data_IF_940414664623
#
_entry.id   IF_940414664623
#
_cell.length_a   1.000
_cell.length_b   1.000
_cell.length_c   1.000
_cell.angle_alpha   90.00
_cell.angle_beta   90.00
_cell.angle_gamma   90.00
#
_symmetry.space_group_name_H-M   'P 1'
#
loop_
_entity.id
_entity.type
_entity.pdbx_description
1 polymer ?
#
# COMPACT_ATOMS: atom_id res chain seq x y z
N UNK A 1 0.98 -26.77 13.09
CA UNK A 1 0.43 -26.04 12.87
C UNK A 1 0.56 -24.52 12.61
N UNK A 2 1.17 -24.40 14.59
CA UNK A 2 2.00 -22.98 14.44
C UNK A 2 3.18 -22.42 13.53
N UNK A 3 4.25 -23.67 13.80
CA UNK A 3 5.23 -23.43 12.68
C UNK A 3 5.00 -23.25 11.22
N UNK A 4 3.77 -23.39 10.94
CA UNK A 4 3.45 -23.27 8.96
C UNK A 4 2.66 -22.13 9.31
N UNK A 5 2.01 -21.50 10.09
CA UNK A 5 1.87 -20.07 10.27
C UNK A 5 2.85 -18.94 10.88
N UNK A 6 3.08 -18.82 11.72
CA UNK A 6 4.71 -18.34 11.41
C UNK A 6 5.21 -18.18 10.37
N UNK A 7 5.74 -18.78 9.72
CA UNK A 7 6.06 -18.97 7.94
C UNK A 7 6.00 -17.97 7.08
N UNK A 8 4.34 -18.10 7.03
CA UNK A 8 3.86 -17.41 6.29
C UNK A 8 3.78 -15.74 6.28
N UNK A 9 3.65 -15.47 7.77
CA UNK A 9 3.95 -13.97 7.89
C UNK A 9 5.57 -13.75 8.16
N UNK A 10 6.31 -14.18 7.73
CA UNK A 10 7.63 -14.09 7.87
C UNK A 10 7.80 -14.10 6.29
N UNK A 11 7.32 -15.14 5.62
CA UNK A 11 7.78 -14.76 4.14
C UNK A 11 6.96 -13.44 3.41
N UNK A 12 5.59 -13.10 4.39
CA UNK A 12 5.31 -11.72 3.49
C UNK A 12 6.05 -10.61 3.80
N UNK A 13 6.29 -10.98 5.04
CA UNK A 13 7.81 -9.78 5.35
C UNK A 13 8.54 -9.42 4.61
N UNK A 14 9.35 -11.04 4.27
CA UNK A 14 10.67 -10.64 3.36
C UNK A 14 10.12 -10.53 2.14
N UNK A 15 9.03 -11.06 1.65
CA UNK A 15 8.30 -10.67 -0.09
C UNK A 15 8.49 -9.03 0.00
N UNK A 16 8.10 -7.99 0.97
CA UNK A 16 7.57 -6.75 1.11
C UNK A 16 8.81 -5.72 1.26
N UNK A 17 9.58 -6.82 1.99
CA UNK A 17 10.67 -5.79 2.51
C UNK A 17 12.02 -6.20 1.06
N UNK A 18 11.97 -7.12 1.02
CA UNK A 18 12.69 -7.14 -0.54
C UNK A 18 12.51 -6.71 -1.49
N UNK A 19 11.40 -6.75 -2.11
CA UNK A 19 10.68 -5.70 -3.01
C UNK A 19 11.36 -4.34 -2.98
N UNK A 20 12.34 -3.82 -3.88
CA UNK A 20 13.03 -2.55 -3.67
C UNK A 20 11.53 -1.18 -3.88
N UNK A 21 10.62 -1.52 -4.92
CA UNK A 21 9.33 -0.38 -5.41
C UNK A 21 8.40 -0.95 -4.48
N UNK A 22 8.10 -1.81 -3.79
CA UNK A 22 6.93 -2.01 -2.70
C UNK A 22 7.54 -1.43 -1.74
N UNK A 23 9.19 -1.36 -1.17
CA UNK A 23 9.16 -0.44 0.04
C UNK A 23 9.01 1.15 -0.09
N UNK A 24 9.35 1.34 -1.40
CA UNK A 24 9.50 2.94 -2.37
C UNK A 24 7.88 3.21 -1.44
N UNK A 25 6.87 2.78 -2.40
CA UNK A 25 5.68 2.81 -1.89
C UNK A 25 5.15 2.70 -0.25
N UNK A 26 5.32 1.77 0.35
CA UNK A 26 5.57 1.72 1.86
C UNK A 26 6.08 3.18 2.41
N UNK A 27 7.05 3.45 1.82
CA UNK A 27 7.68 4.91 2.78
C UNK A 27 7.03 5.99 2.12
N UNK A 28 6.46 6.56 1.41
CA UNK A 28 5.45 7.40 1.00
C UNK A 28 4.00 7.74 1.14
N UNK A 29 3.76 6.64 1.31
CA UNK A 29 2.08 6.21 1.11
C UNK A 29 1.42 6.57 2.36
N UNK A 30 0.36 6.43 3.06
CA UNK A 30 0.22 6.83 3.96
C UNK A 30 -0.14 6.27 5.37
N UNK A 31 0.37 4.70 4.84
CA UNK A 31 0.00 3.77 5.63
C UNK A 31 1.29 3.06 6.39
N UNK A 32 0.71 3.03 7.75
CA UNK A 32 2.28 2.37 8.88
C UNK A 32 2.29 1.12 8.04
N UNK A 33 3.84 0.42 8.55
CA UNK A 33 4.13 -1.09 8.13
C UNK A 33 3.20 -1.91 8.24
N UNK A 34 2.39 -1.76 10.13
CA UNK A 34 1.68 -2.99 10.78
C UNK A 34 0.29 -2.60 9.74
N UNK A 35 0.01 -1.56 8.98
CA UNK A 35 -1.15 -1.57 8.39
C UNK A 35 -1.03 -1.87 7.19
N UNK A 36 0.04 -2.27 6.41
CA UNK A 36 0.90 -2.67 5.13
C UNK A 36 0.47 -4.28 5.78
N UNK A 37 1.13 -5.12 6.36
CA UNK A 37 1.47 -5.79 6.83
C UNK A 37 0.16 -6.57 7.03
N UNK A 38 -0.90 -5.93 7.56
CA UNK A 38 -2.51 -6.48 7.69
C UNK A 38 -2.55 -6.51 6.66
N UNK A 39 -2.86 -5.34 5.23
CA UNK A 39 -3.78 -5.44 4.18
C UNK A 39 -3.39 -6.79 3.73
N UNK A 40 -1.59 -6.96 2.90
CA UNK A 40 -0.87 -7.88 2.84
C UNK A 40 -1.60 -9.47 3.14
N UNK A 41 -1.87 -9.46 4.27
CA UNK A 41 -2.68 -11.18 4.75
C UNK A 41 -3.87 -10.90 4.67
N UNK A 42 -4.35 -10.04 4.11
CA UNK A 42 -5.89 -9.70 3.94
C UNK A 42 -6.16 -9.74 2.43
N UNK A 43 -4.91 -9.96 1.72
CA UNK A 43 -4.87 -10.04 0.21
C UNK A 43 -3.99 -11.54 -0.40
N UNK A 44 -3.41 -11.84 0.93
CA UNK A 44 -3.34 -13.16 0.81
C UNK A 44 -4.41 -14.67 0.63
N UNK A 45 -3.74 -15.23 -0.57
CA UNK A 45 -4.32 -16.64 -0.67
C UNK A 45 -4.23 -17.91 0.59
N UNK A 46 -3.37 -17.46 0.93
CA UNK A 46 -2.69 -18.58 1.93
C UNK A 46 -3.63 -18.59 2.88
N UNK A 47 -4.23 -17.08 3.30
CA UNK A 47 -4.74 -16.95 4.76
C UNK A 47 -6.18 -16.06 4.62
N UNK A 48 -6.29 -16.45 3.28
CA UNK A 48 -8.32 -16.28 2.58
C UNK A 48 -9.39 -16.69 3.57
N UNK A 49 -8.84 -18.58 3.91
CA UNK A 49 -9.70 -19.28 4.78
C UNK A 49 -9.40 -18.77 6.04
N UNK A 50 -8.84 -17.83 7.05
CA UNK A 50 -8.10 -18.16 7.80
C UNK A 50 -9.50 -17.28 8.76
N UNK A 51 -9.80 -17.87 10.00
CA UNK A 51 -10.52 -16.64 10.81
C UNK A 51 -10.05 -15.18 11.50
N UNK A 52 -10.70 -13.93 11.40
CA UNK A 52 -9.78 -13.39 11.73
C UNK A 52 -8.97 -13.48 13.44
N UNK A 53 -9.52 -14.09 13.93
CA UNK A 53 -8.88 -14.25 15.67
C UNK A 53 -7.26 -14.77 14.59
N UNK A 54 -6.92 -16.13 13.82
CA UNK A 54 -6.16 -16.95 13.18
C UNK A 54 -5.23 -15.51 12.72
N UNK A 55 -6.04 -14.75 11.78
CA UNK A 55 -4.62 -13.58 11.44
C UNK A 55 -4.22 -12.89 12.09
N UNK A 56 -4.95 -12.60 13.35
CA UNK A 56 -4.55 -11.90 14.65
C UNK A 56 -3.23 -12.11 15.44
N UNK A 57 -3.73 -13.88 15.30
CA UNK A 57 -2.60 -14.39 16.22
C UNK A 57 -1.21 -14.34 15.29
N UNK A 58 -1.36 -14.64 13.84
CA UNK A 58 0.13 -14.30 12.88
C UNK A 58 0.91 -13.29 13.10
N UNK A 59 0.02 -12.30 13.63
CA UNK A 59 0.66 -10.70 13.41
C UNK A 59 1.20 -10.45 15.30
N UNK A 60 0.64 -11.66 16.12
CA UNK A 60 1.10 -11.94 17.54
C UNK A 60 -0.28 -10.55 18.29
N UNK A 61 -1.19 -10.46 18.25
CA UNK A 61 -2.09 -9.62 18.74
C UNK A 61 -3.46 -9.85 18.83
N UNK A 62 -4.26 -9.02 19.63
CA UNK A 62 -5.58 -9.89 20.06
C UNK A 62 -6.70 -9.27 18.85
N UNK A 63 -7.25 -9.91 18.66
CA UNK A 63 -8.63 -9.79 17.09
C UNK A 63 -9.56 -8.20 17.32
N UNK A 64 -9.26 -7.72 18.12
CA UNK A 64 -9.76 -6.63 18.89
C UNK A 64 -8.45 -5.21 17.84
N UNK A 65 -7.18 -5.65 18.37
CA UNK A 65 -6.41 -4.82 17.98
C UNK A 65 -5.95 -5.12 16.08
N UNK A 66 -6.08 -6.14 15.70
CA UNK A 66 -6.04 -6.59 14.44
C UNK A 66 -7.26 -5.55 13.50
N UNK A 67 -8.73 -5.94 14.25
CA UNK A 67 -9.66 -4.78 13.82
C UNK A 67 -9.37 -4.06 13.54
N UNK A 68 -9.14 -2.88 14.85
CA UNK A 68 -9.06 -1.76 14.71
C UNK A 68 -7.49 -1.55 13.30
N UNK A 69 -6.31 -2.30 13.64
CA UNK A 69 -5.44 -2.15 12.23
C UNK A 69 -6.16 -1.80 11.42
N UNK A 70 -6.66 -3.01 10.59
CA UNK A 70 -7.76 -3.27 9.36
C UNK A 70 -8.26 -2.28 9.34
N UNK A 71 -9.43 -1.29 9.76
CA UNK A 71 -10.17 -0.22 9.83
C UNK A 71 -9.26 0.87 9.75
N UNK A 72 -8.25 1.17 10.29
CA UNK A 72 -7.45 1.97 10.08
C UNK A 72 -6.68 2.21 8.86
N UNK A 73 -6.40 1.08 8.58
CA UNK A 73 -5.98 0.90 6.86
C UNK A 73 -6.74 1.83 5.91
N UNK A 74 -7.89 0.72 6.04
CA UNK A 74 -9.03 1.17 5.16
C UNK A 74 -9.46 2.51 5.22
N UNK A 75 -9.39 2.95 6.26
CA UNK A 75 -9.60 4.66 6.59
C UNK A 75 -8.50 5.32 5.92
N UNK A 76 -7.29 5.17 5.72
CA UNK A 76 -6.40 5.44 5.25
C UNK A 76 -6.33 5.83 4.10
N UNK A 77 -6.45 4.67 3.39
CA UNK A 77 -7.09 4.04 2.08
C UNK A 77 -8.01 5.28 1.47
N UNK A 78 -9.26 4.89 1.60
CA UNK A 78 -10.27 5.80 1.37
C UNK A 78 -9.57 7.35 1.13
N UNK A 79 -9.79 7.74 2.85
CA UNK A 79 -8.75 9.33 2.56
C UNK A 79 -7.99 9.59 1.27
N UNK A 80 -7.06 8.60 1.58
CA UNK A 80 -5.95 9.02 -0.34
C UNK A 80 -7.08 8.90 -1.18
N UNK A 81 -7.67 8.23 -1.32
CA UNK A 81 -8.68 7.89 -2.68
C UNK A 81 -9.96 9.36 -3.01
N UNK A 82 -10.18 10.06 -1.43
CA UNK A 82 -11.11 10.99 -2.11
C UNK A 82 -9.96 12.41 -2.02
N UNK A 83 -9.20 12.24 -1.43
CA UNK A 83 -8.23 13.40 -1.87
C UNK A 83 -7.27 13.81 -2.80
N UNK A 84 -7.39 12.48 -3.43
CA UNK A 84 -7.24 12.59 -5.19
C UNK A 84 -8.18 13.07 -6.10
N UNK A 85 -9.05 12.33 -5.88
CA UNK A 85 -10.51 13.35 -6.29
C UNK A 85 -10.61 14.58 -5.95
N UNK A 86 -10.50 14.90 -5.18
CA UNK A 86 -10.37 16.39 -4.63
C UNK A 86 -9.82 17.22 -5.17
N UNK A 87 -8.54 16.73 -5.36
CA UNK A 87 -7.81 17.65 -6.07
C UNK A 87 -7.77 17.53 -7.56
N UNK A 88 -8.70 16.60 -8.09
CA UNK A 88 -8.94 16.94 -9.42
C UNK A 88 -10.24 17.35 -9.72
N UNK A 89 -10.79 17.58 -8.54
CA UNK A 89 -12.18 18.44 -8.79
C UNK A 89 -12.10 19.69 -8.42
N UNK A 90 -11.22 20.13 -7.89
CA UNK A 90 -10.78 21.68 -7.81
C UNK A 90 -9.61 22.72 -8.87
N UNK A 91 -9.30 21.52 -9.97
CA UNK A 91 -8.77 21.61 -10.47
C UNK A 91 -7.04 21.33 -10.54
N UNK A 92 -6.76 21.09 -9.16
CA UNK A 92 -5.19 20.84 -8.86
C UNK A 92 -4.34 20.21 -9.47
N UNK A 93 -5.45 18.52 -9.89
CA UNK A 93 -5.24 17.55 -10.82
C UNK A 93 -5.63 18.08 -12.10
N UNK A 94 -5.03 18.65 -12.91
CA UNK A 94 -5.33 18.75 -14.49
C UNK A 94 -4.84 17.33 -15.39
N UNK A 95 -5.53 17.71 -16.76
CA UNK A 95 -5.07 16.61 -17.63
C UNK A 95 -3.51 15.62 -17.66
N UNK A 96 -2.52 16.74 -17.63
CA UNK A 96 -1.08 16.12 -17.95
C UNK A 96 -0.94 15.43 -16.37
N UNK A 97 -1.26 16.35 -15.28
CA UNK A 97 -0.88 16.01 -14.32
C UNK A 97 -2.29 14.88 -13.87
N UNK A 98 -3.06 14.44 -15.09
CA UNK A 98 -4.12 12.80 -14.64
C UNK A 98 -2.87 11.71 -14.99
N UNK A 99 -2.29 11.75 -16.64
CA UNK A 99 -1.59 11.23 -17.13
C UNK A 99 -0.67 10.33 -16.67
N UNK A 100 0.21 10.85 -15.96
CA UNK A 100 1.05 10.65 -14.93
C UNK A 100 0.43 9.20 -14.01
N UNK A 101 -0.32 9.34 -13.53
CA UNK A 101 -1.05 8.22 -12.62
C UNK A 101 -1.23 7.16 -13.78
N UNK A 102 -1.97 7.16 -14.25
CA UNK A 102 -2.42 5.74 -15.89
C UNK A 102 -0.91 5.49 -16.22
N UNK A 103 -0.13 6.67 -16.41
CA UNK A 103 1.27 5.78 -16.90
C UNK A 103 2.33 5.19 -15.96
N UNK A 104 2.18 5.99 -14.53
CA UNK A 104 3.05 4.98 -13.64
C UNK A 104 2.48 3.07 -13.57
N UNK A 105 0.16 3.32 -13.44
CA UNK A 105 -0.68 2.42 -13.11
C UNK A 105 0.16 0.99 -14.43
N UNK A 106 0.31 1.70 -15.74
CA UNK A 106 0.67 0.73 -17.00
C UNK A 106 2.08 0.37 -16.69
N UNK A 107 2.87 1.25 -16.42
CA UNK A 107 4.67 0.43 -15.91
C UNK A 107 4.54 -0.43 -15.28
N UNK A 108 3.63 -0.64 -14.11
CA UNK A 108 3.52 -1.26 -13.14
C UNK A 108 3.40 -2.15 -13.88
N UNK A 109 2.00 -2.80 -14.30
CA UNK A 109 1.57 -3.42 -15.49
C UNK A 109 1.97 -4.14 -15.72
N UNK A 110 2.97 -3.61 -17.13
CA UNK A 110 3.70 -4.04 -17.77
C UNK A 110 5.28 -4.54 -17.19
N UNK A 111 5.33 -4.46 -15.97
CA UNK A 111 6.45 -5.01 -14.85
C UNK A 111 7.76 -3.84 -15.51
N UNK A 112 7.93 -2.61 -16.08
CA UNK A 112 8.22 -1.94 -16.24
C UNK A 112 8.69 -0.59 -14.69
N UNK A 113 9.45 -1.40 -13.78
CA UNK A 113 9.58 -0.77 -12.52
C UNK A 113 10.33 0.09 -12.47
N UNK A 114 11.45 -0.07 -12.94
CA UNK A 114 12.31 1.19 -13.05
C UNK A 114 11.62 2.76 -13.51
N UNK A 115 10.79 2.34 -14.88
CA UNK A 115 10.03 3.60 -15.55
C UNK A 115 8.95 4.04 -14.62
N UNK A 116 8.37 3.08 -13.49
CA UNK A 116 7.37 3.27 -12.67
C UNK A 116 8.01 4.32 -11.32
N UNK A 117 9.28 4.39 -11.17
CA UNK A 117 10.34 4.91 -10.08
C UNK A 117 10.26 6.05 -10.51
N UNK A 118 11.07 6.24 -11.82
CA UNK A 118 11.02 7.66 -12.35
C UNK A 118 10.10 8.50 -12.58
N UNK A 119 8.80 7.97 -12.78
CA UNK A 119 7.80 8.85 -12.93
C UNK A 119 7.13 9.53 -11.57
N UNK A 120 7.61 8.62 -10.65
CA UNK A 120 7.14 8.40 -8.90
C UNK A 120 7.84 9.90 -8.46
N UNK A 121 9.18 9.72 -8.73
CA UNK A 121 10.02 10.67 -8.16
C UNK A 121 9.83 12.09 -9.78
N UNK A 122 9.55 11.84 -10.49
CA UNK A 122 8.97 13.16 -11.03
C UNK A 122 8.12 14.16 -10.60
N UNK A 123 7.09 13.17 -10.49
CA UNK A 123 5.38 13.45 -9.71
C UNK A 123 6.28 14.07 -8.19
N UNK A 124 6.91 13.77 -7.45
CA UNK A 124 7.42 14.05 -6.28
C UNK A 124 7.89 15.50 -6.59
N UNK A 125 8.90 16.02 -7.39
CA UNK A 125 9.24 17.06 -7.82
C UNK A 125 8.82 17.96 -7.97
N UNK A 126 7.60 17.87 -8.84
CA UNK A 126 6.28 18.60 -9.31
C UNK A 126 5.24 19.26 -8.35
N UNK A 127 5.21 18.01 -7.15
CA UNK A 127 4.33 18.76 -6.12
C UNK A 127 5.51 19.58 -5.33
N UNK A 128 6.69 19.12 -5.10
CA UNK A 128 7.58 19.81 -3.98
C UNK A 128 7.67 21.61 -5.06
N UNK A 129 7.42 21.76 -5.93
CA UNK A 129 7.35 23.07 -6.75
C UNK A 129 5.98 23.84 -6.75
N UNK A 130 5.25 22.75 -6.19
CA UNK A 130 3.33 23.75 -5.54
C UNK A 130 3.59 24.51 -4.45
N UNK A 131 4.64 23.87 -3.50
CA UNK A 131 4.87 24.55 -2.24
C UNK A 131 5.85 25.15 -2.46
N UNK A 132 6.75 26.12 -3.78
CA UNK A 132 7.60 27.42 -2.96
C UNK A 132 6.65 28.39 -4.27
#
# INVERSE_FOLDING_TARGET
MESSQLVVIEEIRQKWRQDPFLRLLAQHCSLTERQLETLLIEASEETGELKFSEKARLMGITKGSYARILSQALRNISQSLFTVILLSYVGLLNDDKQRWFIEVGEAVREGRIDDAILLLEEMQTRLKKLSQ
#
